data_IF_141917535317
#
_entry.id   IF_141917535317
#
_cell.length_a   1.000
_cell.length_b   1.000
_cell.length_c   1.000
_cell.angle_alpha   90.00
_cell.angle_beta   90.00
_cell.angle_gamma   90.00
#
_symmetry.space_group_name_H-M   'P 1'
#
loop_
_entity.id
_entity.type
_entity.pdbx_description
1 polymer ?
#
# COMPACT_ATOMS: atom_id res chain seq x y z
N UNK A 1 9.76 -16.35 2.24
CA UNK A 1 8.60 -16.74 2.54
C UNK A 1 7.12 -17.00 1.99
N UNK A 2 6.98 -15.58 1.85
CA UNK A 2 5.35 -15.31 1.92
C UNK A 2 4.96 -14.70 0.08
N UNK A 3 6.36 -14.28 -0.06
CA UNK A 3 6.34 -14.47 -1.79
C UNK A 3 5.80 -15.65 -2.90
N UNK A 4 6.72 -16.75 -1.78
CA UNK A 4 7.18 -18.09 -2.46
C UNK A 4 5.04 -18.72 -1.92
N UNK A 5 4.83 -18.70 -0.94
CA UNK A 5 3.33 -18.91 -0.82
C UNK A 5 2.12 -18.29 -1.70
N UNK A 6 2.42 -16.58 -1.89
CA UNK A 6 1.35 -16.56 -2.74
C UNK A 6 1.09 -16.63 -3.86
N UNK A 7 2.92 -17.26 -4.49
CA UNK A 7 2.71 -17.83 -5.76
C UNK A 7 1.97 -19.15 -5.64
N UNK A 8 2.31 -19.60 -4.96
CA UNK A 8 1.63 -21.38 -4.68
C UNK A 8 0.30 -20.88 -4.85
N UNK A 9 -0.24 -19.83 -4.19
CA UNK A 9 -1.68 -20.04 -3.22
C UNK A 9 -2.13 -18.51 -3.55
N UNK A 10 -2.58 -18.21 -5.04
CA UNK A 10 -2.68 -17.41 -5.63
C UNK A 10 -3.80 -16.44 -5.16
N UNK A 11 -5.17 -17.22 -5.00
CA UNK A 11 -6.25 -16.72 -4.06
C UNK A 11 -6.15 -16.48 -2.97
N UNK A 12 -5.16 -16.82 -1.81
CA UNK A 12 -4.97 -16.44 -0.47
C UNK A 12 -3.75 -16.06 0.09
N UNK A 13 -3.60 -14.53 -1.22
CA UNK A 13 -1.89 -14.20 -0.74
C UNK A 13 -1.71 -13.85 0.56
N UNK A 14 -0.50 -12.92 1.21
CA UNK A 14 0.20 -12.65 2.76
C UNK A 14 0.95 -11.46 2.10
N UNK A 15 1.93 -11.40 1.13
CA UNK A 15 2.67 -10.22 0.97
C UNK A 15 1.82 -9.16 0.64
N UNK A 16 2.08 -8.17 0.09
CA UNK A 16 1.46 -7.02 -0.70
C UNK A 16 1.62 -7.21 -2.16
N UNK A 17 2.71 -7.21 -3.08
CA UNK A 17 2.71 -8.04 -4.08
C UNK A 17 1.45 -8.93 -4.33
N UNK A 18 1.65 -9.92 -3.86
CA UNK A 18 0.36 -11.26 -3.90
C UNK A 18 -0.69 -10.72 -3.79
N UNK A 19 -1.17 -9.62 -2.56
CA UNK A 19 -2.45 -8.84 -2.31
C UNK A 19 -2.56 -8.14 -3.90
N UNK A 20 -1.73 -7.36 -3.91
CA UNK A 20 -1.84 -6.29 -5.20
C UNK A 20 -2.57 -7.05 -6.86
N UNK A 21 -1.12 -8.27 -7.31
CA UNK A 21 -1.70 -9.16 -8.10
C UNK A 21 -2.99 -9.20 -8.25
N UNK A 22 -3.43 -10.48 -7.55
CA UNK A 22 -4.65 -10.94 -7.14
C UNK A 22 -5.78 -9.80 -7.00
N UNK A 23 -5.83 -8.62 -6.44
CA UNK A 23 -6.89 -7.62 -6.87
C UNK A 23 -6.99 -6.79 -8.13
N UNK A 24 -5.80 -6.86 -9.00
CA UNK A 24 -5.46 -6.77 -10.41
C UNK A 24 -6.30 -7.27 -11.31
N UNK A 25 -5.91 -9.00 -10.76
CA UNK A 25 -6.86 -10.06 -11.76
C UNK A 25 -8.43 -10.20 -11.55
N UNK A 26 -8.79 -9.58 -9.93
CA UNK A 26 -10.01 -9.22 -10.05
C UNK A 26 -10.62 -7.71 -10.80
N UNK A 27 -9.76 -6.78 -10.75
CA UNK A 27 -10.26 -6.28 -11.46
C UNK A 27 -10.17 -6.30 -12.90
N UNK A 28 -9.29 -7.01 -13.78
CA UNK A 28 -8.92 -7.22 -14.40
C UNK A 28 -10.78 -7.93 -15.50
N UNK A 29 -11.13 -8.99 -14.74
CA UNK A 29 -12.19 -9.84 -14.76
C UNK A 29 -13.28 -9.00 -14.41
N UNK A 30 -13.70 -8.17 -13.94
CA UNK A 30 -14.74 -7.35 -13.80
C UNK A 30 -14.80 -6.47 -14.79
N UNK A 31 -14.01 -4.97 -14.77
CA UNK A 31 -14.10 -3.67 -15.76
C UNK A 31 -12.84 -3.29 -16.17
N UNK A 32 -11.95 -3.77 -15.78
CA UNK A 32 -10.41 -3.76 -16.40
C UNK A 32 -10.09 -2.19 -17.04
N UNK A 33 -10.69 -1.40 -16.01
CA UNK A 33 -9.96 0.17 -16.07
C UNK A 33 -8.79 0.21 -15.66
N UNK A 34 -8.05 1.32 -15.95
CA UNK A 34 -7.18 2.14 -15.66
C UNK A 34 -6.74 1.99 -14.20
N UNK A 35 -5.91 1.91 -13.21
CA UNK A 35 -5.60 2.47 -11.71
C UNK A 35 -3.99 3.00 -11.35
N UNK A 36 -4.40 3.68 -10.49
CA UNK A 36 -2.98 3.87 -9.78
C UNK A 36 -2.54 3.20 -8.54
N UNK A 37 -1.29 2.96 -8.53
CA UNK A 37 -1.00 2.24 -7.41
C UNK A 37 0.33 3.51 -7.09
N UNK A 38 -0.14 4.45 -5.70
CA UNK A 38 0.62 5.29 -4.82
C UNK A 38 1.45 4.42 -3.87
N UNK A 39 2.81 3.93 -3.85
CA UNK A 39 3.66 4.28 -2.81
C UNK A 39 3.77 5.60 -1.61
N UNK A 40 3.01 5.63 -0.31
CA UNK A 40 3.78 6.67 0.73
C UNK A 40 4.86 5.98 1.39
N UNK A 41 5.71 5.06 1.01
CA UNK A 41 6.76 5.19 2.16
C UNK A 41 7.94 5.73 1.83
N UNK A 42 8.52 6.21 2.63
CA UNK A 42 9.71 7.17 2.44
C UNK A 42 11.25 6.35 2.14
N UNK A 43 11.02 5.70 1.03
CA UNK A 43 11.92 5.85 0.66
C UNK A 43 11.96 6.82 -1.40
N UNK A 44 13.00 6.65 -1.73
CA UNK A 44 13.56 7.36 -2.90
C UNK A 44 12.71 6.61 -3.84
N UNK A 45 12.11 7.26 -4.92
CA UNK A 45 11.75 6.31 -6.22
C UNK A 45 10.84 5.48 -5.82
N UNK A 46 10.50 5.77 -4.76
CA UNK A 46 9.27 4.47 -4.15
C UNK A 46 8.31 4.33 -5.11
N UNK A 47 7.39 4.86 -5.99
CA UNK A 47 6.67 4.31 -7.03
C UNK A 47 7.43 3.42 -8.13
N UNK A 48 8.57 3.95 -8.42
CA UNK A 48 9.59 2.66 -9.58
C UNK A 48 9.61 1.11 -8.93
N UNK A 49 10.22 1.48 -7.15
CA UNK A 49 10.58 0.52 -6.74
C UNK A 49 8.85 -0.61 -6.16
N UNK A 50 7.56 0.03 -6.39
CA UNK A 50 6.45 -0.74 -6.27
C UNK A 50 6.44 -1.35 -7.19
N UNK A 51 6.11 -0.61 -8.54
CA UNK A 51 6.27 -1.15 -9.74
C UNK A 51 7.14 -2.36 -10.69
N UNK A 52 8.24 -2.05 -10.22
CA UNK A 52 8.98 -2.94 -10.56
C UNK A 52 8.74 -4.65 -9.38
N UNK A 53 8.37 -4.33 -7.88
CA UNK A 53 8.09 -5.17 -7.55
C UNK A 53 6.83 -5.91 -8.20
N UNK A 54 5.80 -5.37 -8.58
CA UNK A 54 4.22 -5.72 -8.98
C UNK A 54 4.46 -6.78 -10.39
N UNK A 55 5.45 -5.67 -10.90
CA UNK A 55 5.73 -6.13 -12.68
C UNK A 55 6.25 -8.25 -12.15
N UNK A 56 7.58 -7.79 -11.16
CA UNK A 56 8.64 -8.76 -11.30
C UNK A 56 7.24 -10.06 -10.72
N UNK A 57 7.02 -9.46 -9.50
CA UNK A 57 5.98 -10.60 -9.42
C UNK A 57 4.84 -11.60 -10.25
N UNK A 58 4.20 -10.12 -11.19
CA UNK A 58 3.44 -10.55 -11.82
C UNK A 58 4.27 -11.40 -13.23
N UNK A 59 5.32 -11.39 -13.53
CA UNK A 59 6.03 -12.23 -14.67
C UNK A 59 6.43 -13.26 -14.19
N UNK A 60 6.66 -13.82 -12.69
CA UNK A 60 6.37 -15.25 -12.10
C UNK A 60 5.45 -15.83 -12.22
N UNK A 61 4.41 -14.62 -11.84
CA UNK A 61 2.73 -15.20 -11.32
C UNK A 61 2.11 -15.98 -13.05
N UNK A 62 2.75 -15.45 -14.35
CA UNK A 62 2.47 -16.04 -15.78
C UNK A 62 1.11 -15.26 -16.51
N UNK A 63 0.79 -15.43 -17.31
CA UNK A 63 -0.46 -15.70 -17.86
C UNK A 63 -0.03 -13.66 -18.53
N UNK A 64 -1.31 -13.29 -18.64
CA UNK A 64 -1.34 -11.56 -19.19
C UNK A 64 -1.25 -10.45 -18.19
N UNK A 65 -1.23 -11.00 -17.00
CA UNK A 65 -0.99 -9.85 -15.65
C UNK A 65 0.05 -8.57 -15.50
N UNK A 66 1.12 -9.31 -16.22
CA UNK A 66 2.57 -8.47 -16.91
C UNK A 66 2.34 -7.29 -17.56
N UNK A 67 1.55 -7.87 -18.88
CA UNK A 67 1.44 -6.96 -20.09
C UNK A 67 0.09 -5.92 -19.82
N UNK A 68 -0.68 -6.71 -19.14
CA UNK A 68 -2.10 -5.80 -18.52
C UNK A 68 -1.62 -4.44 -17.67
N UNK A 69 -1.13 -4.96 -16.44
CA UNK A 69 -0.02 -3.88 -15.60
C UNK A 69 0.28 -2.84 -16.14
N UNK A 70 1.76 -3.28 -17.48
CA UNK A 70 2.31 -1.92 -18.34
C UNK A 70 1.32 -1.66 -19.01
N UNK A 71 0.39 -2.01 -19.73
CA UNK A 71 -0.54 -1.09 -19.98
C UNK A 71 -1.28 -0.16 -19.55
N UNK A 72 -1.98 -0.27 -18.28
CA UNK A 72 -2.99 0.07 -17.15
C UNK A 72 -2.60 0.54 -16.01
N UNK A 73 -1.29 0.02 -15.46
CA UNK A 73 -0.86 0.73 -13.83
C UNK A 73 0.25 1.70 -13.78
N UNK A 74 -0.28 2.72 -13.17
CA UNK A 74 0.56 3.87 -13.14
C UNK A 74 1.18 3.45 -11.74
N UNK A 75 2.17 4.07 -11.78
CA UNK A 75 3.10 4.28 -10.33
C UNK A 75 4.19 5.59 -10.25
N UNK A 76 3.83 6.56 -9.29
CA UNK A 76 4.08 7.45 -9.82
C UNK A 76 4.44 7.35 -8.08
N UNK A 77 5.77 8.19 -8.19
CA UNK A 77 6.68 8.21 -7.25
C UNK A 77 6.19 9.69 -5.86
N UNK A 78 6.42 9.23 -4.17
CA UNK A 78 5.87 10.90 -3.89
C UNK A 78 7.00 10.93 -2.34
N UNK A 79 7.14 12.27 -2.77
CA UNK A 79 7.91 12.84 -1.31
C UNK A 79 7.02 12.74 -0.22
N UNK A 80 6.78 12.29 0.46
CA UNK A 80 5.95 12.68 2.03
C UNK A 80 6.68 12.48 3.35
N UNK A 81 6.52 13.63 3.79
CA UNK A 81 6.51 14.34 5.18
C UNK A 81 5.99 14.65 6.35
N UNK A 82 5.90 14.05 7.21
CA UNK A 82 5.41 14.34 8.37
C UNK A 82 6.22 13.33 9.92
N UNK A 83 6.28 14.00 10.78
CA UNK A 83 6.72 13.76 11.93
C UNK A 83 5.17 12.94 12.40
N UNK A 84 4.86 11.31 12.54
CA UNK A 84 4.05 10.91 13.30
C UNK A 84 4.45 9.50 14.31
N UNK A 85 4.83 10.37 15.34
CA UNK A 85 5.43 9.05 16.78
C UNK A 85 3.91 7.72 17.02
N UNK A 86 4.41 6.70 17.31
CA UNK A 86 3.54 5.95 17.81
C UNK A 86 2.50 6.48 18.84
N UNK A 87 1.31 6.57 18.67
CA UNK A 87 0.68 6.68 19.88
C UNK A 87 0.53 6.04 20.83
N UNK A 88 1.03 6.67 22.37
CA UNK A 88 1.08 6.27 23.56
C UNK A 88 -0.31 6.26 24.29
N UNK A 89 -0.69 5.73 25.19
CA UNK A 89 -1.44 5.57 26.13
C UNK A 89 -1.82 7.34 26.67
N UNK A 90 -0.22 7.76 26.93
CA UNK A 90 -1.00 9.24 27.48
C UNK A 90 -1.08 10.16 26.50
N UNK A 91 -0.98 9.95 25.37
CA UNK A 91 -1.56 10.73 24.37
C UNK A 91 -3.35 10.67 24.43
N UNK A 92 -3.45 9.76 24.50
CA UNK A 92 -5.13 8.91 24.70
C UNK A 92 -5.54 9.83 26.01
N UNK A 93 -5.24 9.99 26.63
CA UNK A 93 -5.62 10.42 28.25
C UNK A 93 -5.29 12.35 27.76
N UNK A 94 -4.94 12.27 27.09
CA UNK A 94 -4.72 13.51 27.09
C UNK A 94 -5.37 14.16 25.67
N UNK A 95 -5.92 14.08 24.82
CA UNK A 95 -7.21 13.79 24.13
C UNK A 95 -8.17 13.79 24.71
N UNK A 96 -9.00 12.83 25.90
CA UNK A 96 -9.97 12.27 26.19
C UNK A 96 -9.96 13.15 27.46
N UNK A 97 -9.06 13.76 28.36
CA UNK A 97 -9.46 15.05 29.11
C UNK A 97 -9.55 16.21 28.25
N UNK A 98 -8.83 16.65 27.57
CA UNK A 98 -9.13 18.03 26.27
C UNK A 98 -10.51 18.14 25.88
N UNK A 99 -10.79 16.89 25.23
CA UNK A 99 -11.78 17.13 24.41
C UNK A 99 -13.38 16.60 24.66
N UNK A 100 -12.75 15.08 25.82
CA UNK A 100 -14.11 14.76 26.57
C UNK A 100 -14.94 13.35 25.82
N UNK A 101 -13.57 13.18 24.93
CA UNK A 101 -13.99 11.66 24.36
C UNK A 101 -12.93 10.97 24.11
N UNK A 102 -13.37 9.43 24.64
CA UNK A 102 -12.07 8.50 24.16
C UNK A 102 -11.66 7.80 22.88
N UNK A 103 -10.87 7.70 22.19
CA UNK A 103 -10.27 7.45 21.36
C UNK A 103 -9.40 6.56 21.23
N UNK A 104 -9.62 5.31 20.79
CA UNK A 104 -8.77 4.00 20.31
C UNK A 104 -7.91 4.25 19.07
N UNK A 105 -8.60 4.95 18.29
CA UNK A 105 -7.73 5.00 16.88
C UNK A 105 -6.79 6.43 16.40
N UNK A 106 -6.49 7.03 17.68
CA UNK A 106 -6.03 8.16 18.06
C UNK A 106 -4.63 8.29 17.33
N UNK A 107 -3.96 9.07 16.35
CA UNK A 107 -2.86 9.18 16.00
C UNK A 107 -2.62 11.08 16.42
N UNK A 108 -1.10 11.19 16.35
CA UNK A 108 -0.68 12.08 17.15
C UNK A 108 0.47 12.19 16.03
N UNK A 109 0.26 13.96 15.92
CA UNK A 109 1.42 13.83 14.08
C UNK A 109 1.97 15.48 14.87
N UNK A 110 2.91 16.38 14.40
CA UNK A 110 3.37 17.46 14.28
C UNK A 110 2.58 18.63 13.99
N UNK A 111 2.43 19.61 14.39
CA UNK A 111 1.46 20.48 13.50
C UNK A 111 2.56 21.20 12.42
N UNK A 112 2.02 21.05 11.17
CA UNK A 112 3.17 21.74 10.21
C UNK A 112 2.90 23.30 10.25
N UNK A 113 3.53 24.18 10.16
CA UNK A 113 3.35 25.43 9.77
C UNK A 113 3.79 25.75 9.01
N UNK A 114 2.84 26.37 8.11
CA UNK A 114 3.24 27.26 6.90
C UNK A 114 4.03 28.45 7.19
#
# INVERSE_FOLDING_TARGET
>A
PDVAHDLANPEAPRSVPGILAQALELRIATHGRPVTLLSCDNIPTNGTILGNVVRAFAERRGGKLADWIEANVAFPSAMVDRIAPATTAADIDTVEQRYGYHDSALVVGEAVLD
#
